data_IF_050286198770
#
_entry.id   IF_050286198770
#
_cell.length_a   1.000
_cell.length_b   1.000
_cell.length_c   1.000
_cell.angle_alpha   90.00
_cell.angle_beta   90.00
_cell.angle_gamma   90.00
#
_symmetry.space_group_name_H-M   'P 1'
#
loop_
_entity.id
_entity.type
_entity.pdbx_description
1 polymer ?
#
# COMPACT_ATOMS: atom_id res chain seq x y z
N UNK A 1 4.96 -11.70 6.17
CA UNK A 1 6.04 -11.46 5.45
C UNK A 1 7.34 -10.63 5.77
N UNK A 2 6.39 -9.23 6.55
CA UNK A 2 7.86 -8.44 6.64
C UNK A 2 8.79 -9.10 7.83
N UNK A 3 7.96 -9.68 9.10
CA UNK A 3 9.20 -10.36 9.81
C UNK A 3 10.17 -11.44 9.73
N UNK A 4 9.99 -12.23 7.80
CA UNK A 4 10.67 -13.21 7.55
C UNK A 4 11.38 -12.51 6.66
N UNK A 5 11.30 -11.83 6.23
CA UNK A 5 12.00 -10.94 5.52
C UNK A 5 13.02 -9.62 5.70
N UNK A 6 13.17 -9.47 6.60
CA UNK A 6 13.49 -8.48 8.14
C UNK A 6 14.64 -9.97 8.89
N UNK A 7 14.07 -10.96 9.11
CA UNK A 7 15.04 -12.09 9.53
C UNK A 7 16.29 -12.54 8.61
N UNK A 8 15.97 -12.77 7.69
CA UNK A 8 16.73 -13.11 6.33
C UNK A 8 17.21 -12.06 5.85
N UNK A 9 17.04 -10.68 5.44
CA UNK A 9 17.73 -9.47 4.47
C UNK A 9 17.99 -8.27 5.62
N UNK A 10 18.10 -8.80 6.81
CA UNK A 10 17.80 -7.39 7.55
C UNK A 10 17.06 -6.25 7.21
N UNK A 11 17.89 -4.90 6.97
CA UNK A 11 16.87 -3.74 6.51
C UNK A 11 16.75 -3.54 5.13
N UNK A 12 17.63 -4.73 4.49
CA UNK A 12 17.41 -4.03 3.13
C UNK A 12 16.18 -4.68 2.22
N UNK A 13 15.24 -5.17 2.96
CA UNK A 13 14.22 -5.88 2.07
C UNK A 13 13.36 -5.35 1.54
N UNK A 14 12.84 -3.72 2.11
CA UNK A 14 12.04 -2.79 1.50
C UNK A 14 12.14 -2.25 0.05
N UNK A 15 12.71 -3.00 -0.70
CA UNK A 15 12.53 -2.66 -1.90
C UNK A 15 11.93 -3.83 -2.70
N UNK A 16 11.67 -5.08 -1.92
CA UNK A 16 11.19 -6.77 -1.85
C UNK A 16 9.54 -6.37 -2.10
N UNK A 17 9.21 -5.42 -1.06
CA UNK A 17 7.92 -5.37 -0.91
C UNK A 17 6.88 -4.83 -2.12
N UNK A 18 6.28 -4.95 -2.45
CA UNK A 18 5.28 -4.68 -3.43
C UNK A 18 3.83 -4.44 -2.70
N UNK A 19 3.98 -3.00 -1.79
CA UNK A 19 2.55 -2.56 -1.72
C UNK A 19 2.21 -1.36 -0.98
N UNK A 20 1.69 -0.98 -0.61
CA UNK A 20 0.94 -0.08 0.39
C UNK A 20 1.21 0.11 1.95
N UNK A 21 2.11 0.87 2.35
CA UNK A 21 2.58 0.34 3.49
C UNK A 21 3.09 1.10 4.99
N UNK A 22 3.05 1.40 6.19
CA UNK A 22 4.19 2.09 6.78
C UNK A 22 4.20 1.31 7.83
N UNK A 23 5.03 0.91 8.35
CA UNK A 23 5.34 0.02 9.66
C UNK A 23 6.19 0.65 10.69
N UNK A 24 6.31 0.10 12.09
CA UNK A 24 7.03 0.17 12.88
C UNK A 24 7.71 -1.33 13.81
N UNK A 25 8.57 -2.09 12.96
CA UNK A 25 9.25 -2.74 13.63
C UNK A 25 9.93 -2.69 14.51
N UNK A 26 10.19 -3.45 16.41
CA UNK A 26 11.28 -3.82 16.83
C UNK A 26 11.50 -5.27 17.38
N UNK A 27 12.63 -5.23 17.56
CA UNK A 27 13.72 -6.38 17.66
C UNK A 27 13.91 -6.32 19.13
N UNK A 28 13.43 -7.34 20.06
CA UNK A 28 13.76 -7.63 21.30
C UNK A 28 15.26 -7.81 21.48
N UNK A 29 15.68 -8.68 20.40
CA UNK A 29 16.90 -9.32 20.58
C UNK A 29 17.99 -8.43 20.14
N UNK A 30 17.67 -7.44 19.46
CA UNK A 30 18.83 -6.47 18.95
C UNK A 30 19.20 -4.92 19.90
N UNK A 31 17.85 -4.78 20.81
CA UNK A 31 17.53 -3.87 21.14
C UNK A 31 17.03 -2.70 20.45
N UNK A 32 16.68 -2.83 18.95
CA UNK A 32 16.33 -2.06 18.13
C UNK A 32 15.04 -1.68 17.13
N UNK A 33 15.00 -0.81 16.39
CA UNK A 33 13.32 -0.50 15.74
C UNK A 33 14.13 0.03 14.63
N UNK A 34 13.26 -0.89 13.25
CA UNK A 34 13.17 -0.85 12.22
C UNK A 34 11.61 0.32 11.52
N UNK A 35 11.95 1.19 11.07
CA UNK A 35 10.66 2.05 10.40
C UNK A 35 10.58 2.32 9.26
N UNK A 36 9.51 1.92 8.32
CA UNK A 36 9.47 2.02 6.89
C UNK A 36 8.45 2.30 6.14
N UNK A 37 8.50 3.27 5.35
CA UNK A 37 7.62 3.53 4.83
C UNK A 37 7.29 3.44 3.07
N UNK A 38 6.31 3.14 2.18
CA UNK A 38 6.09 2.39 0.84
C UNK A 38 6.88 4.05 0.30
N UNK A 39 6.99 3.34 -1.20
CA UNK A 39 7.83 3.77 -1.98
C UNK A 39 7.40 5.08 -2.31
N UNK A 40 6.33 5.75 -2.66
CA UNK A 40 5.60 6.71 -2.70
C UNK A 40 4.82 7.55 -1.55
N UNK A 41 4.42 6.72 -0.38
CA UNK A 41 4.03 7.48 0.74
C UNK A 41 2.75 7.19 0.58
N UNK A 42 1.89 6.25 0.50
CA UNK A 42 0.61 5.96 -0.17
C UNK A 42 -0.01 6.04 1.80
N UNK A 43 0.40 4.84 2.20
CA UNK A 43 -0.01 5.22 3.69
C UNK A 43 0.56 6.17 3.96
N UNK A 44 -0.32 7.28 5.31
CA UNK A 44 1.02 8.39 5.79
C UNK A 44 1.36 7.54 6.82
N UNK A 45 2.43 8.76 7.25
CA UNK A 45 3.40 8.13 8.86
C UNK A 45 4.03 9.44 8.81
N UNK A 46 3.73 9.52 10.05
CA UNK A 46 4.08 10.98 10.53
C UNK A 46 4.86 10.74 11.75
N UNK A 47 6.60 11.51 12.13
CA UNK A 47 7.44 11.36 12.73
C UNK A 47 7.26 12.48 14.55
N UNK A 48 8.29 12.45 15.49
CA UNK A 48 8.12 13.89 16.52
C UNK A 48 8.82 12.98 17.22
N UNK A 49 9.48 13.67 17.95
CA UNK A 49 9.96 14.08 18.92
C UNK A 49 9.48 14.86 20.54
N UNK A 50 9.43 14.55 21.46
CA UNK A 50 8.99 15.49 22.61
C UNK A 50 10.15 16.42 23.44
N UNK A 51 9.54 16.39 24.41
CA UNK A 51 10.70 17.31 25.44
C UNK A 51 12.11 17.02 25.57
N UNK A 52 11.92 15.40 26.28
CA UNK A 52 12.66 14.27 26.20
C UNK A 52 13.76 13.53 25.51
N UNK A 53 13.42 13.95 25.09
CA UNK A 53 14.63 13.64 23.44
C UNK A 53 13.48 11.41 22.57
N UNK A 54 12.66 11.63 23.50
CA UNK A 54 11.82 10.40 22.98
C UNK A 54 11.12 10.35 21.66
N UNK A 55 11.60 9.71 20.23
CA UNK A 55 11.24 9.53 19.15
C UNK A 55 9.80 8.78 19.18
N UNK A 56 9.12 9.31 18.80
CA UNK A 56 7.60 8.96 18.02
C UNK A 56 7.12 8.32 16.80
N UNK A 57 6.30 7.93 16.38
CA UNK A 57 5.90 7.47 15.19
C UNK A 57 4.27 7.25 15.22
N UNK A 58 3.32 7.84 13.96
CA UNK A 58 2.24 8.13 14.09
C UNK A 58 1.57 8.27 12.52
N UNK A 59 0.86 6.64 12.18
CA UNK A 59 -0.05 7.26 11.38
C UNK A 59 -0.92 8.16 10.73
N UNK A 60 -0.74 9.23 11.84
CA UNK A 60 -1.68 10.20 11.50
C UNK A 60 -0.99 11.60 12.69
N UNK A 61 -1.09 12.65 12.43
CA UNK A 61 -0.50 14.18 13.23
C UNK A 61 -1.01 14.21 14.43
N UNK A 62 -2.36 13.99 14.57
CA UNK A 62 -3.36 13.86 15.36
C UNK A 62 -3.13 13.65 16.51
N UNK A 63 -2.58 12.18 16.45
CA UNK A 63 -1.91 11.46 17.70
C UNK A 63 -0.18 12.09 18.60
N UNK A 64 0.00 12.93 17.35
CA UNK A 64 1.89 13.08 17.49
C UNK A 64 1.66 14.79 18.76
N UNK A 65 0.07 15.28 18.10
CA UNK A 65 0.10 16.61 18.40
C UNK A 65 0.44 17.33 20.12
N UNK A 66 -0.10 16.15 20.86
CA UNK A 66 -0.29 16.46 22.08
C UNK A 66 1.22 15.85 22.96
N UNK A 67 2.12 15.45 22.66
CA UNK A 67 2.90 14.81 23.11
C UNK A 67 4.40 15.34 22.55
N UNK A 68 4.44 16.06 21.02
CA UNK A 68 5.45 15.91 20.46
C UNK A 68 5.90 17.37 19.99
N UNK A 69 6.87 17.95 20.61
CA UNK A 69 7.55 19.21 20.33
C UNK A 69 7.71 19.68 19.03
N UNK A 70 8.13 18.86 18.13
CA UNK A 70 8.38 18.40 16.76
C UNK A 70 8.00 17.46 16.32
N UNK A 71 6.96 17.81 14.92
CA UNK A 71 6.84 17.06 13.99
C UNK A 71 6.71 16.76 12.71
N UNK A 72 6.95 15.71 12.13
CA UNK A 72 7.83 15.87 10.30
C UNK A 72 6.62 14.66 10.01
N UNK A 73 6.79 15.11 8.50
CA UNK A 73 5.79 13.70 7.80
C UNK A 73 7.20 12.75 7.60
N UNK A 74 7.22 11.73 7.83
CA UNK A 74 8.23 10.08 7.39
C UNK A 74 8.49 10.20 5.81
N UNK A 75 9.56 10.26 5.64
CA UNK A 75 9.91 10.76 4.11
C UNK A 75 9.42 9.06 3.67
N UNK A 76 8.79 9.63 2.27
CA UNK A 76 8.39 8.41 1.03
C UNK A 76 9.28 7.59 1.09
N UNK A 77 9.26 6.78 0.72
CA UNK A 77 10.18 5.31 -0.14
C UNK A 77 11.24 5.22 1.10
N UNK A 78 11.08 5.51 2.30
CA UNK A 78 12.19 5.50 2.86
C UNK A 78 12.28 4.38 4.43
N UNK A 79 13.47 4.44 5.26
CA UNK A 79 13.44 3.86 6.29
C UNK A 79 14.82 4.47 7.03
N UNK A 80 14.10 3.95 8.29
CA UNK A 80 14.78 4.76 9.51
C UNK A 80 15.30 3.25 10.51
N UNK A 81 16.67 3.14 10.22
CA UNK A 81 16.73 2.02 11.35
C UNK A 81 17.97 2.63 12.33
N UNK A 82 17.10 2.33 13.91
CA UNK A 82 18.03 2.83 15.12
C UNK A 82 19.24 2.85 15.11
N UNK A 83 20.05 1.55 15.02
CA UNK A 83 21.30 1.46 14.69
C UNK A 83 22.01 2.37 13.60
N UNK A 84 21.51 3.10 12.58
CA UNK A 84 21.81 3.77 11.56
C UNK A 84 22.25 5.12 12.29
N UNK A 85 20.63 5.39 12.63
CA UNK A 85 20.16 7.01 13.34
C UNK A 85 19.87 7.85 11.99
N UNK A 86 19.85 7.23 10.88
CA UNK A 86 19.74 8.16 9.41
C UNK A 86 18.35 7.59 8.35
N UNK A 87 17.81 8.45 8.36
CA UNK A 87 16.85 7.78 7.13
C UNK A 87 17.34 8.09 6.02
N UNK A 88 17.32 6.56 5.39
CA UNK A 88 17.84 6.35 3.97
C UNK A 88 16.61 5.96 3.42
N UNK A 89 16.90 6.53 2.13
CA UNK A 89 15.95 6.35 0.83
C UNK A 89 16.13 5.24 0.24
N UNK A 90 15.25 3.56 0.27
CA UNK A 90 15.41 2.67 -0.94
C UNK A 90 15.12 2.77 -2.35
N UNK A 91 13.94 3.25 -2.51
CA UNK A 91 13.44 2.90 -3.39
C UNK A 91 14.18 4.75 -4.74
N UNK A 92 14.86 3.81 -5.44
CA UNK A 92 15.19 4.31 -6.70
C UNK A 92 15.04 3.89 -7.74
N UNK A 93 14.75 4.23 -8.92
CA UNK A 93 14.34 3.98 -10.05
C UNK A 93 14.62 4.46 -11.43
N UNK A 94 15.66 3.89 -12.84
CA UNK A 94 16.26 4.83 -13.64
C UNK A 94 14.78 6.10 -14.59
N UNK A 95 13.97 5.79 -13.95
CA UNK A 95 13.03 6.89 -14.96
C UNK A 95 12.77 7.93 -14.47
N UNK A 96 13.39 8.36 -12.71
CA UNK A 96 13.61 9.71 -11.80
C UNK A 96 14.48 10.36 -13.20
N UNK A 97 15.00 10.13 -13.90
CA UNK A 97 16.13 10.63 -14.82
C UNK A 97 15.99 10.58 -16.49
N UNK A 98 15.74 11.75 -17.01
CA UNK A 98 14.89 11.83 -18.67
C UNK A 98 15.51 11.38 -19.08
N UNK A 99 17.14 11.76 -19.12
CA UNK A 99 17.99 10.85 -20.28
C UNK A 99 17.88 8.92 -19.98
N UNK A 100 17.55 8.52 -19.49
CA UNK A 100 17.12 7.15 -18.98
C UNK A 100 15.98 6.39 -19.91
N UNK A 101 15.23 7.49 -20.16
CA UNK A 101 14.14 7.16 -20.45
C UNK A 101 13.92 7.98 -21.89
N UNK A 102 14.28 9.01 -22.96
CA UNK A 102 14.33 9.31 -23.69
C UNK A 102 14.46 8.66 -25.36
N UNK A 103 14.54 7.47 -24.58
CA UNK A 103 14.62 6.87 -26.25
C UNK A 103 14.16 5.41 -25.83
N UNK A 104 13.59 5.17 -25.00
CA UNK A 104 12.55 4.12 -24.63
C UNK A 104 11.12 3.56 -25.73
N UNK A 105 11.03 2.59 -26.35
CA UNK A 105 9.91 2.29 -26.98
C UNK A 105 8.89 2.35 -25.70
N UNK A 106 7.53 2.49 -26.66
CA UNK A 106 6.32 2.45 -25.88
C UNK A 106 5.68 1.15 -26.30
N UNK A 107 5.19 0.25 -25.76
CA UNK A 107 4.55 -0.97 -25.89
C UNK A 107 3.09 -0.29 -24.95
N UNK A 108 1.86 -0.52 -26.42
CA UNK A 108 0.46 -0.03 -25.45
C UNK A 108 0.01 -1.79 -25.02
N UNK A 109 0.43 -2.99 -25.33
CA UNK A 109 0.19 -3.84 -24.74
C UNK A 109 0.66 -4.46 -23.21
N UNK A 110 2.10 -3.89 -23.25
CA UNK A 110 2.49 -3.87 -22.14
C UNK A 110 2.10 -2.83 -21.09
N UNK A 111 2.03 -1.69 -21.52
CA UNK A 111 1.24 -0.77 -20.22
C UNK A 111 -0.52 -1.69 -20.17
N UNK A 112 -1.30 -1.98 -20.79
CA UNK A 112 -2.80 -2.49 -20.85
C UNK A 112 -2.21 -3.75 -19.71
N UNK A 113 -1.74 -4.19 -20.02
CA UNK A 113 -1.32 -5.58 -18.76
C UNK A 113 -0.85 -5.58 -18.05
N UNK A 114 -0.22 -4.55 -17.58
CA UNK A 114 0.70 -4.09 -16.54
C UNK A 114 -0.01 -3.39 -15.42
N UNK A 115 -1.24 -2.36 -16.06
CA UNK A 115 -2.43 -2.15 -15.09
C UNK A 115 -3.63 -2.87 -14.97
N UNK A 116 -3.90 -4.11 -15.75
CA UNK A 116 -4.53 -5.24 -15.89
C UNK A 116 -4.01 -5.86 -14.06
N UNK A 117 -2.95 -6.40 -14.12
CA UNK A 117 -2.24 -7.25 -13.23
C UNK A 117 -2.03 -6.39 -11.86
N UNK A 118 -1.61 -4.64 -11.87
CA UNK A 118 -1.64 -3.82 -10.98
C UNK A 118 -3.25 -3.88 -10.12
N UNK A 119 -4.74 -3.47 -10.91
CA UNK A 119 -5.72 -3.78 -10.37
C UNK A 119 -5.88 -5.27 -9.74
N UNK A 120 -5.75 -6.40 -10.87
CA UNK A 120 -6.05 -7.87 -10.17
C UNK A 120 -4.96 -7.84 -8.68
N UNK A 121 -4.02 -7.44 -8.30
CA UNK A 121 -3.65 -7.23 -7.05
C UNK A 121 -4.37 -7.03 -5.95
N UNK A 122 -4.80 -5.92 -6.48
CA UNK A 122 -5.46 -5.33 -5.19
C UNK A 122 -6.77 -5.12 -5.15
N UNK A 123 -7.53 -6.52 -5.78
CA UNK A 123 -8.29 -7.15 -5.28
C UNK A 123 -8.49 -8.43 -4.62
N UNK A 124 -7.55 -8.58 -4.06
CA UNK A 124 -7.17 -9.65 -2.46
C UNK A 124 -7.82 -8.97 -1.52
N UNK A 125 -9.14 -9.77 -1.23
CA UNK A 125 -9.79 -8.90 -0.32
C UNK A 125 -10.48 -9.97 0.74
N UNK A 126 -10.88 -10.15 1.62
CA UNK A 126 -11.66 -11.33 2.22
C UNK A 126 -13.11 -10.98 2.44
N UNK A 127 -13.39 -9.32 2.52
CA UNK A 127 -14.29 -8.57 2.80
C UNK A 127 -14.89 -8.05 1.55
N UNK A 128 -16.02 -7.81 1.79
CA UNK A 128 -16.54 -7.17 0.22
C UNK A 128 -15.88 -5.67 -0.20
N UNK A 129 -15.30 -4.89 -0.77
CA UNK A 129 -15.10 -4.16 -1.41
C UNK A 129 -16.48 -3.11 -2.75
N UNK A 130 -15.86 -2.05 -2.90
CA UNK A 130 -16.71 -1.17 -3.87
C UNK A 130 -15.62 -0.19 -4.71
N UNK A 131 -15.77 0.05 -5.72
CA UNK A 131 -15.28 0.83 -6.75
C UNK A 131 -15.95 2.45 -6.93
N UNK A 132 -14.63 3.65 -6.40
CA UNK A 132 -15.05 4.70 -6.80
C UNK A 132 -15.01 4.97 -7.35
N UNK A 133 -16.57 5.73 -8.31
CA UNK A 133 -16.70 6.02 -9.99
C UNK A 133 -17.28 8.02 -9.69
N UNK A 134 -16.28 8.54 -10.48
CA UNK A 134 -16.22 9.73 -10.63
C UNK A 134 -16.87 10.50 -12.16
N UNK A 135 -16.89 9.59 -13.07
CA UNK A 135 -16.92 9.59 -14.45
C UNK A 135 -16.37 9.88 -15.57
N UNK A 136 -15.32 10.33 -14.31
CA UNK A 136 -13.43 10.74 -15.29
C UNK A 136 -13.44 9.41 -15.83
N UNK A 137 -12.30 9.37 -16.69
CA UNK A 137 -11.10 8.09 -17.57
C UNK A 137 -10.45 7.48 -16.50
N UNK A 138 -9.96 7.88 -15.52
CA UNK A 138 -9.37 6.71 -14.71
C UNK A 138 -10.12 5.88 -14.05
N UNK A 139 -11.25 7.02 -13.05
CA UNK A 139 -12.48 6.20 -12.53
C UNK A 139 -12.67 5.33 -12.96
N UNK A 140 -13.13 5.58 -14.42
CA UNK A 140 -14.01 4.52 -15.61
C UNK A 140 -13.07 2.93 -15.82
N UNK A 141 -11.43 3.56 -16.12
CA UNK A 141 -10.35 2.67 -16.17
C UNK A 141 -10.60 1.58 -15.53
N UNK A 142 -10.74 2.05 -14.11
CA UNK A 142 -10.35 0.69 -12.94
C UNK A 142 -11.42 0.04 -12.41
N UNK A 143 -12.82 0.72 -12.57
CA UNK A 143 -13.93 0.21 -12.19
C UNK A 143 -14.23 -0.79 -13.59
N UNK A 144 -13.69 -0.54 -14.86
CA UNK A 144 -14.06 -1.60 -15.94
C UNK A 144 -13.05 -2.38 -15.81
N UNK A 145 -11.70 -2.23 -15.58
CA UNK A 145 -10.79 -3.15 -14.83
C UNK A 145 -11.35 -4.42 -13.85
N UNK A 146 -11.70 -3.72 -12.67
CA UNK A 146 -12.49 -4.52 -11.61
C UNK A 146 -13.53 -5.15 -12.05
N UNK A 147 -14.66 -4.35 -12.98
CA UNK A 147 -15.55 -5.49 -13.36
C UNK A 147 -15.10 -6.66 -14.02
N UNK A 148 -14.63 -6.44 -14.94
CA UNK A 148 -13.76 -7.71 -15.60
C UNK A 148 -13.07 -9.07 -14.81
N UNK A 149 -12.42 -8.32 -13.67
CA UNK A 149 -11.93 -9.62 -12.88
C UNK A 149 -12.51 -9.84 -11.81
N UNK A 150 -13.22 -9.09 -11.09
CA UNK A 150 -14.05 -9.17 -10.03
C UNK A 150 -15.27 -10.12 -10.30
N UNK A 151 -15.68 -10.89 -11.66
CA UNK A 151 -16.61 -11.90 -11.56
C UNK A 151 -15.91 -13.00 -11.35
N UNK A 152 -14.76 -13.29 -10.80
CA UNK A 152 -13.84 -14.64 -10.60
C UNK A 152 -12.89 -14.48 -9.57
N UNK A 153 -13.22 -14.90 -8.07
CA UNK A 153 -12.64 -14.95 -6.82
C UNK A 153 -11.36 -14.85 -7.43
N UNK A 154 -10.16 -14.75 -7.30
CA UNK A 154 -8.11 -14.13 -7.29
C UNK A 154 -7.93 -15.64 -5.97
N UNK A 155 -8.53 -15.60 -5.28
CA UNK A 155 -8.30 -16.60 -3.81
C UNK A 155 -8.63 -17.80 -4.21
N UNK A 156 -9.31 -18.60 -5.34
CA UNK A 156 -10.23 -19.79 -5.41
C UNK A 156 -9.62 -20.03 -6.97
N UNK A 157 -8.43 -19.23 -7.62
CA UNK A 157 -7.78 -19.50 -9.21
C UNK A 157 -9.25 -19.81 -9.86
N UNK A 158 -10.41 -18.67 -9.56
CA UNK A 158 -11.03 -17.95 -10.75
C UNK A 158 -12.36 -19.13 -10.20
N UNK A 159 -12.36 -20.39 -9.25
CA UNK A 159 -13.58 -21.12 -9.16
C UNK A 159 -14.95 -20.85 -8.85
N UNK A 160 -15.08 -19.69 -7.75
CA UNK A 160 -16.07 -19.19 -7.35
C UNK A 160 -16.65 -17.17 -7.52
N UNK A 161 -17.83 -17.39 -7.53
CA UNK A 161 -18.43 -15.99 -7.32
C UNK A 161 -17.94 -14.83 -6.71
N UNK A 162 -17.72 -13.83 -6.96
CA UNK A 162 -16.95 -12.52 -5.72
C UNK A 162 -18.35 -12.22 -5.21
N UNK A 163 -18.36 -12.16 -3.51
CA UNK A 163 -19.21 -11.22 -3.11
C UNK A 163 -18.99 -9.79 -3.32
N UNK A 164 -19.71 -8.98 -4.73
CA UNK A 164 -20.26 -7.89 -4.18
C UNK A 164 -21.47 -7.35 -4.82
N UNK A 165 -22.07 -6.33 -4.11
CA UNK A 165 -23.19 -5.89 -4.14
C UNK A 165 -23.86 -5.07 -5.59
N UNK A 166 -22.72 -5.53 -6.93
CA UNK A 166 -23.11 -5.63 -7.88
C UNK A 166 -23.18 -6.85 -8.75
N UNK A 167 -22.91 -7.64 -7.81
CA UNK A 167 -22.71 -9.41 -8.98
C UNK A 167 -24.34 -10.18 -8.44
N UNK A 168 -24.91 -9.86 -6.97
CA UNK A 168 -25.60 -10.34 -6.70
C UNK A 168 -27.28 -9.61 -7.37
N UNK A 169 -28.16 -10.00 -7.89
CA UNK A 169 -29.33 -9.36 -8.61
C UNK A 169 -29.96 -8.59 -7.01
N UNK A 170 -30.23 -7.47 -6.81
CA UNK A 170 -30.86 -6.77 -6.19
C UNK A 170 -32.68 -7.29 -5.46
N UNK A 171 -33.00 -8.16 -5.56
CA UNK A 171 -34.17 -8.97 -5.45
C UNK A 171 -34.31 -9.51 -4.37
N UNK A 172 -33.34 -10.77 -3.71
CA UNK A 172 -33.81 -11.37 -2.46
C UNK A 172 -33.14 -10.89 -1.06
N UNK A 173 -32.46 -9.66 -0.78
CA UNK A 173 -31.86 -9.72 0.89
C UNK A 173 -33.27 -8.97 1.37
N UNK A 174 -34.03 -8.21 0.49
CA UNK A 174 -35.38 -7.29 1.27
C UNK A 174 -36.63 -8.07 1.43
N UNK A 175 -36.35 -9.06 1.91
CA UNK A 175 -37.90 -10.17 2.96
C UNK A 175 -37.97 -10.06 4.51
N UNK A 176 -38.37 -9.13 4.60
CA UNK A 176 -38.50 -9.03 6.29
C UNK A 176 -39.41 -9.96 6.48
N UNK A 177 -39.54 -10.65 7.37
CA UNK A 177 -40.48 -12.11 8.02
C UNK A 177 -41.97 -11.08 8.38
N UNK A 178 -42.94 -11.39 8.20
CA UNK A 178 -44.28 -10.78 8.45
C UNK A 178 -44.72 -11.67 9.28
N UNK A 179 -45.14 -11.28 10.61
CA UNK A 179 -45.78 -11.69 11.76
C UNK A 179 -47.24 -11.59 11.47
#
# INVERSE_FOLDING_TARGET
MILALYQEKGVEFLDDLQGMFAFALYDSEQDAWLIGRDHIGIIPLYMGHDEHGNFYVASEMKALVPVCRTIKEFPAGSYLWSKDGEIRQYYQRDWFEFDAVKDNETDKNVLRQALEESVKSHLMSDVPYGVLLSGGLDSSIISAITKKFAARRVEDQERSEAWCLSCTPLLSVWKAPRT
#
